data_IF_586043860270
#
_entry.id   IF_586043860270
#
_cell.length_a   1.000
_cell.length_b   1.000
_cell.length_c   1.000
_cell.angle_alpha   90.00
_cell.angle_beta   90.00
_cell.angle_gamma   90.00
#
_symmetry.space_group_name_H-M   'P 1'
#
loop_
_entity.id
_entity.type
_entity.pdbx_description
1 polymer ?
#
# COMPACT_ATOMS: atom_id res chain seq x y z
N UNK A 1 23.42 1.94 -16.09
CA UNK A 1 25.03 1.53 -15.78
C UNK A 1 24.60 0.60 -17.68
N UNK A 2 26.32 1.14 -18.22
CA UNK A 2 26.82 -0.20 -19.22
C UNK A 2 27.16 -1.27 -18.77
N UNK A 3 28.66 -1.10 -17.56
CA UNK A 3 29.40 -1.83 -17.09
C UNK A 3 29.52 -1.19 -15.86
N UNK A 4 29.75 -2.54 -15.21
CA UNK A 4 30.34 -2.09 -13.63
C UNK A 4 31.20 -2.89 -13.47
N UNK A 5 32.47 -2.40 -12.42
CA UNK A 5 33.50 -2.94 -11.85
C UNK A 5 33.23 -2.35 -10.49
N UNK A 6 34.13 -3.72 -9.73
CA UNK A 6 34.50 -4.03 -8.64
C UNK A 6 35.71 -3.47 -8.27
N UNK A 7 36.58 -3.06 -7.58
CA UNK A 7 37.87 -2.75 -7.20
C UNK A 7 38.93 -2.76 -8.43
N UNK A 8 38.06 -2.22 -9.79
CA UNK A 8 39.10 -2.12 -10.86
C UNK A 8 39.06 -3.15 -11.93
N UNK A 9 37.91 -3.95 -11.58
CA UNK A 9 38.00 -5.84 -12.21
C UNK A 9 36.29 -5.38 -13.01
N UNK A 10 36.09 -5.88 -14.05
CA UNK A 10 34.47 -5.16 -14.48
C UNK A 10 34.07 -6.59 -14.51
N UNK A 11 33.16 -6.68 -13.58
CA UNK A 11 31.99 -7.91 -13.04
C UNK A 11 30.81 -8.01 -13.71
N UNK A 12 30.71 -6.81 -15.08
CA UNK A 12 29.77 -7.22 -15.82
C UNK A 12 29.04 -6.05 -16.67
N UNK A 13 28.73 -6.30 -17.57
CA UNK A 13 28.30 -5.67 -18.76
C UNK A 13 26.53 -5.34 -19.22
N UNK A 14 25.73 -4.34 -19.07
CA UNK A 14 24.41 -4.35 -19.02
C UNK A 14 23.80 -3.43 -19.95
N UNK A 15 22.96 -3.45 -20.54
CA UNK A 15 22.01 -2.73 -21.82
C UNK A 15 20.58 -2.97 -21.34
N UNK A 16 20.10 -1.46 -21.37
CA UNK A 16 18.53 -1.06 -21.25
C UNK A 16 17.81 -0.99 -22.42
N UNK A 17 16.48 -1.47 -22.66
CA UNK A 17 15.94 -0.75 -23.33
C UNK A 17 15.59 1.13 -23.25
N UNK A 18 14.48 1.53 -24.28
CA UNK A 18 13.88 2.44 -24.15
C UNK A 18 13.16 3.03 -23.00
N UNK A 19 12.56 2.70 -22.13
CA UNK A 19 11.71 2.42 -20.91
C UNK A 19 12.84 2.05 -19.92
N UNK A 20 14.16 2.08 -20.44
CA UNK A 20 15.22 2.03 -19.07
C UNK A 20 15.06 0.85 -18.20
N UNK A 21 14.68 -0.28 -18.91
CA UNK A 21 14.29 -1.67 -18.35
C UNK A 21 15.58 -2.33 -18.62
N UNK A 22 16.38 -3.52 -17.91
CA UNK A 22 17.64 -3.98 -18.45
C UNK A 22 16.99 -5.40 -19.30
N UNK A 23 17.29 -4.74 -20.69
CA UNK A 23 17.01 -5.63 -21.44
C UNK A 23 17.85 -6.98 -21.53
N UNK A 24 19.50 -6.75 -21.24
CA UNK A 24 20.63 -7.76 -21.16
C UNK A 24 21.68 -7.61 -20.23
N UNK A 25 22.47 -8.20 -19.82
CA UNK A 25 23.30 -8.43 -19.06
C UNK A 25 24.38 -9.91 -19.45
N UNK A 26 25.46 -9.26 -19.05
CA UNK A 26 26.85 -10.20 -19.54
C UNK A 26 27.65 -10.14 -18.52
N UNK A 27 28.20 -11.85 -17.55
CA UNK A 27 28.70 -11.64 -16.88
C UNK A 27 29.74 -12.78 -17.49
N UNK A 28 30.18 -12.77 -18.33
CA UNK A 28 31.15 -14.15 -18.99
C UNK A 28 29.59 -14.95 -19.72
N UNK A 29 28.61 -14.87 -19.33
CA UNK A 29 27.10 -15.70 -20.38
C UNK A 29 26.49 -14.73 -20.37
N UNK A 30 25.71 -14.43 -21.59
CA UNK A 30 24.56 -13.46 -21.66
C UNK A 30 22.90 -13.90 -20.49
N UNK A 31 22.85 -12.85 -20.68
CA UNK A 31 21.15 -12.97 -19.74
C UNK A 31 20.45 -12.04 -20.67
N UNK A 32 19.47 -12.06 -21.49
CA UNK A 32 18.03 -11.29 -21.84
C UNK A 32 17.19 -11.84 -21.09
N UNK A 33 16.32 -10.23 -21.09
CA UNK A 33 14.85 -9.85 -20.18
C UNK A 33 14.27 -9.63 -20.72
N UNK A 34 12.64 -9.97 -20.70
CA UNK A 34 11.65 -9.19 -21.17
C UNK A 34 10.86 -9.25 -19.97
N UNK A 35 10.35 -8.07 -20.23
CA UNK A 35 9.27 -6.98 -19.44
C UNK A 35 7.74 -7.20 -20.18
N UNK A 36 7.06 -7.27 -19.27
CA UNK A 36 5.60 -7.05 -19.30
C UNK A 36 5.49 -5.54 -19.39
N UNK A 37 3.82 -5.29 -19.56
CA UNK A 37 3.64 -3.62 -19.95
C UNK A 37 3.91 -2.73 -18.78
N UNK A 38 3.46 -3.51 -17.07
CA UNK A 38 3.66 -2.98 -16.40
C UNK A 38 5.11 -2.96 -15.74
N UNK A 39 5.79 -3.45 -16.63
CA UNK A 39 7.55 -3.91 -15.55
C UNK A 39 7.49 -4.85 -15.24
N UNK A 40 6.67 -5.67 -14.88
CA UNK A 40 6.81 -7.16 -14.70
C UNK A 40 7.98 -7.87 -15.58
N UNK A 41 8.48 -8.98 -14.89
CA UNK A 41 9.86 -10.17 -15.43
C UNK A 41 9.06 -11.14 -16.15
N UNK A 42 9.14 -10.91 -17.33
CA UNK A 42 8.21 -12.20 -17.83
C UNK A 42 8.89 -13.32 -18.44
N UNK A 43 10.55 -12.94 -18.52
CA UNK A 43 11.59 -14.08 -19.05
C UNK A 43 12.76 -13.87 -18.79
N UNK A 44 13.79 -14.45 -18.10
CA UNK A 44 15.12 -14.45 -18.36
C UNK A 44 15.39 -15.79 -18.71
N UNK A 45 16.82 -15.91 -19.89
CA UNK A 45 17.24 -16.54 -21.23
C UNK A 45 18.45 -17.03 -20.64
N UNK A 46 19.17 -16.60 -19.76
CA UNK A 46 20.68 -17.17 -19.11
C UNK A 46 20.84 -18.26 -18.56
N UNK A 47 21.64 -18.79 -17.94
CA UNK A 47 22.18 -20.12 -17.66
C UNK A 47 20.68 -20.82 -17.06
N UNK A 48 20.15 -20.51 -16.59
CA UNK A 48 18.72 -21.08 -16.17
C UNK A 48 17.62 -20.33 -16.98
N UNK A 49 17.32 -20.52 -17.70
CA UNK A 49 16.04 -19.70 -18.52
C UNK A 49 14.81 -19.94 -17.30
N UNK A 50 14.16 -18.82 -17.12
CA UNK A 50 13.14 -18.88 -16.29
C UNK A 50 12.05 -18.06 -17.07
N UNK A 51 10.52 -18.79 -17.01
CA UNK A 51 9.68 -17.48 -17.61
C UNK A 51 8.55 -17.45 -15.88
N UNK A 52 8.22 -16.54 -16.08
CA UNK A 52 7.57 -15.21 -14.48
C UNK A 52 6.36 -15.42 -14.55
N UNK A 53 5.39 -15.95 -13.87
CA UNK A 53 4.16 -16.18 -14.01
C UNK A 53 3.49 -14.89 -12.91
N UNK A 54 2.96 -13.70 -13.29
CA UNK A 54 2.35 -12.71 -12.35
C UNK A 54 0.65 -12.99 -12.43
N UNK A 55 0.11 -12.33 -11.35
CA UNK A 55 -1.20 -12.12 -11.46
C UNK A 55 -1.25 -10.78 -10.25
N UNK A 56 -1.86 -9.90 -10.60
CA UNK A 56 -2.17 -8.54 -9.86
C UNK A 56 -1.06 -7.69 -9.64
N UNK A 57 -0.25 -7.74 -10.06
CA UNK A 57 1.56 -7.73 -9.95
C UNK A 57 2.30 -8.22 -8.80
N UNK A 58 1.69 -9.69 -8.88
CA UNK A 58 1.96 -11.07 -7.38
C UNK A 58 2.55 -11.74 -8.41
N UNK A 59 3.58 -12.29 -8.08
CA UNK A 59 4.68 -13.65 -8.43
C UNK A 59 3.43 -14.69 -8.30
N UNK A 60 2.77 -15.30 -9.00
CA UNK A 60 2.13 -17.10 -8.75
C UNK A 60 3.09 -17.83 -8.98
N UNK A 61 4.23 -18.11 -9.25
CA UNK A 61 5.17 -18.94 -9.43
C UNK A 61 6.43 -18.83 -11.00
N UNK A 62 7.03 -19.74 -11.25
CA UNK A 62 8.00 -19.52 -12.07
C UNK A 62 7.84 -20.93 -13.17
N UNK A 63 8.48 -20.98 -14.00
CA UNK A 63 8.03 -22.04 -15.04
C UNK A 63 10.01 -22.42 -15.59
N UNK A 64 10.31 -23.48 -15.35
CA UNK A 64 11.95 -24.17 -15.82
C UNK A 64 11.69 -25.39 -16.24
N UNK A 65 12.37 -25.65 -17.95
CA UNK A 65 12.32 -26.20 -18.03
C UNK A 65 11.15 -27.29 -18.64
N UNK A 66 9.91 -26.94 -18.00
CA UNK A 66 8.62 -27.05 -18.59
C UNK A 66 7.95 -27.51 -17.01
N UNK A 67 8.25 -26.94 -15.87
CA UNK A 67 8.14 -27.51 -15.05
C UNK A 67 7.51 -26.46 -14.22
N UNK A 68 6.58 -26.12 -13.34
CA UNK A 68 5.72 -24.94 -12.87
C UNK A 68 6.31 -25.04 -11.26
N UNK A 69 6.23 -24.59 -11.17
CA UNK A 69 7.05 -23.99 -9.87
C UNK A 69 6.12 -23.12 -9.09
N UNK A 70 5.24 -23.64 -7.82
CA UNK A 70 4.26 -22.38 -7.09
C UNK A 70 4.94 -21.41 -6.69
N UNK A 71 5.18 -20.22 -6.32
CA UNK A 71 5.04 -19.22 -5.16
C UNK A 71 4.30 -19.31 -4.46
N UNK A 72 4.77 -18.51 -2.86
CA UNK A 72 3.95 -18.37 -2.09
C UNK A 72 5.10 -17.22 -1.55
N UNK A 73 4.60 -15.79 -1.47
CA UNK A 73 5.10 -14.61 -1.25
C UNK A 73 4.67 -14.17 0.25
N UNK A 74 5.33 -13.18 0.91
CA UNK A 74 4.88 -12.68 1.88
C UNK A 74 3.68 -11.45 1.67
N UNK A 75 3.30 -10.82 2.80
CA UNK A 75 2.39 -9.89 2.56
C UNK A 75 2.79 -8.72 1.83
N UNK A 76 3.72 -8.29 1.30
CA UNK A 76 4.70 -7.49 0.32
C UNK A 76 4.43 -7.69 -1.26
N UNK A 77 4.63 -9.30 -1.27
CA UNK A 77 4.64 -9.82 -2.59
C UNK A 77 5.43 -10.62 -2.53
N UNK A 78 7.18 -10.57 -2.07
CA UNK A 78 8.14 -10.97 -2.17
C UNK A 78 8.07 -12.38 -1.62
N UNK A 79 8.63 -13.88 -3.00
CA UNK A 79 8.83 -14.75 -3.03
C UNK A 79 8.97 -15.05 -1.17
N UNK A 80 8.96 -16.54 -0.52
CA UNK A 80 9.10 -16.48 0.52
C UNK A 80 9.59 -18.42 0.41
N UNK A 81 9.05 -18.79 -0.52
CA UNK A 81 9.02 -20.44 -0.58
C UNK A 81 8.53 -21.09 -2.06
N UNK A 82 8.89 -21.45 -3.19
CA UNK A 82 8.73 -22.42 -4.17
C UNK A 82 8.36 -23.73 -3.84
N UNK A 83 7.00 -23.93 -4.44
CA UNK A 83 6.68 -25.37 -4.21
C UNK A 83 6.85 -26.22 -5.43
N UNK A 84 7.27 -27.40 -5.52
CA UNK A 84 6.97 -28.11 -7.24
C UNK A 84 5.51 -28.96 -6.80
N UNK A 85 5.15 -29.66 -7.68
CA UNK A 85 3.86 -29.90 -8.44
C UNK A 85 3.46 -30.90 -7.43
N UNK A 86 4.74 -32.01 -6.15
CA UNK A 86 4.06 -32.77 -5.08
C UNK A 86 3.86 -32.00 -3.86
N UNK A 87 3.99 -30.50 -3.98
CA UNK A 87 4.13 -29.68 -2.93
C UNK A 87 5.17 -29.42 -1.78
N UNK A 88 6.09 -30.32 -2.38
CA UNK A 88 7.82 -30.29 -1.86
C UNK A 88 8.28 -28.96 -1.99
N UNK A 89 9.04 -28.18 -1.09
CA UNK A 89 9.27 -27.07 -1.22
C UNK A 89 11.06 -27.31 -1.54
N UNK A 90 11.31 -26.60 -2.56
CA UNK A 90 12.26 -26.79 -3.62
C UNK A 90 12.86 -25.43 -3.57
N UNK A 91 12.35 -24.20 -2.94
CA UNK A 91 13.29 -22.94 -2.54
C UNK A 91 12.05 -22.29 -1.34
N UNK A 92 13.27 -22.01 -0.46
CA UNK A 92 13.35 -21.36 0.62
C UNK A 92 14.08 -19.87 0.99
N UNK A 93 13.45 -18.68 1.29
CA UNK A 93 14.07 -17.55 2.07
C UNK A 93 13.74 -16.79 2.97
N UNK A 94 14.80 -16.53 3.85
CA UNK A 94 13.71 -15.79 4.86
C UNK A 94 13.92 -14.54 4.72
N UNK A 95 13.18 -14.02 5.09
CA UNK A 95 12.40 -12.22 4.32
C UNK A 95 12.70 -11.45 5.39
N UNK A 96 13.86 -10.39 5.66
CA UNK A 96 14.08 -9.65 6.45
C UNK A 96 13.57 -8.32 5.76
N UNK A 97 13.33 -7.26 7.23
CA UNK A 97 13.64 -6.26 6.82
C UNK A 97 13.57 -5.38 5.47
N UNK A 98 14.87 -5.15 5.32
CA UNK A 98 15.87 -4.87 4.15
C UNK A 98 16.33 -5.90 3.27
N UNK A 99 16.70 -7.03 3.05
CA UNK A 99 17.16 -8.03 2.82
C UNK A 99 16.33 -9.57 2.69
N UNK A 100 16.74 -9.98 2.29
CA UNK A 100 16.79 -11.64 2.13
C UNK A 100 18.12 -12.97 2.33
N UNK A 101 17.87 -13.93 3.42
CA UNK A 101 18.74 -14.90 3.17
C UNK A 101 18.17 -15.80 2.50
N UNK A 102 18.33 -16.47 1.60
CA UNK A 102 18.07 -18.14 0.75
C UNK A 102 18.65 -19.14 2.37
N UNK A 103 17.73 -20.20 2.16
CA UNK A 103 17.94 -21.32 3.03
C UNK A 103 17.46 -22.71 2.71
N UNK A 104 16.83 -22.60 1.92
CA UNK A 104 17.26 -24.01 0.73
C UNK A 104 16.74 -23.55 -1.18
N UNK A 105 17.72 -24.06 -1.50
CA UNK A 105 17.58 -24.09 -3.24
C UNK A 105 17.89 -25.40 -3.92
N UNK A 106 17.09 -25.72 -4.56
CA UNK A 106 17.41 -27.28 -5.29
C UNK A 106 16.63 -26.30 -6.96
N UNK A 107 16.10 -25.57 -6.85
CA UNK A 107 16.33 -25.16 -8.39
C UNK A 107 17.03 -24.58 -8.91
N UNK A 108 17.80 -24.31 -8.38
CA UNK A 108 19.25 -23.21 -9.30
C UNK A 108 18.36 -21.70 -9.19
N UNK A 109 19.00 -20.91 -8.17
CA UNK A 109 18.45 -20.06 -7.55
C UNK A 109 17.06 -19.01 -7.80
N UNK A 110 16.90 -18.01 -7.20
CA UNK A 110 15.64 -17.33 -7.35
C UNK A 110 16.12 -15.85 -7.60
N UNK A 111 16.24 -14.94 -8.81
CA UNK A 111 16.99 -13.60 -8.72
C UNK A 111 15.71 -12.81 -8.33
N UNK A 112 14.49 -13.10 -8.32
CA UNK A 112 13.25 -11.64 -8.37
C UNK A 112 13.44 -11.55 -6.12
N UNK A 113 13.26 -10.39 -5.99
CA UNK A 113 12.42 -9.88 -4.50
C UNK A 113 11.98 -8.92 -4.06
N UNK A 114 11.64 -7.90 -3.68
CA UNK A 114 10.65 -6.97 -3.36
C UNK A 114 9.96 -6.67 -4.99
N UNK A 115 9.23 -6.73 -4.91
CA UNK A 115 8.10 -5.88 -6.43
C UNK A 115 9.33 -5.30 -7.15
N UNK A 116 9.27 -5.48 -8.43
CA UNK A 116 10.65 -4.84 -8.77
C UNK A 116 12.10 -4.97 -9.01
N UNK A 117 12.09 -5.74 -8.02
CA UNK A 117 13.79 -5.84 -7.94
C UNK A 117 14.35 -7.14 -8.24
N UNK A 118 15.37 -7.38 -8.47
CA UNK A 118 16.20 -8.25 -9.36
C UNK A 118 17.78 -7.96 -8.54
N UNK A 119 18.08 -9.70 -7.98
CA UNK A 119 19.45 -9.87 -7.38
C UNK A 119 20.95 -9.84 -8.77
N UNK A 120 21.49 -9.42 -8.39
CA UNK A 120 22.86 -9.44 -9.02
C UNK A 120 23.90 -9.78 -8.50
N UNK A 121 24.29 -11.37 -8.23
CA UNK A 121 25.14 -12.10 -7.43
C UNK A 121 26.41 -11.41 -7.31
N UNK A 122 26.97 -10.96 -8.60
CA UNK A 122 27.98 -10.55 -8.92
C UNK A 122 28.21 -8.96 -8.41
N UNK A 123 27.57 -8.39 -7.91
CA UNK A 123 27.55 -7.32 -7.49
C UNK A 123 26.92 -7.55 -5.88
N UNK A 124 26.17 -8.08 -5.80
CA UNK A 124 25.38 -8.05 -4.13
C UNK A 124 24.19 -7.23 -4.65
N UNK A 125 24.24 -6.10 -5.04
CA UNK A 125 23.11 -5.29 -5.32
C UNK A 125 21.55 -5.43 -5.78
N UNK A 126 20.70 -5.07 -5.75
CA UNK A 126 19.59 -5.61 -6.27
C UNK A 126 19.05 -4.11 -7.13
N UNK A 127 19.19 -4.57 -8.83
CA UNK A 127 18.28 -3.61 -9.98
C UNK A 127 17.16 -3.53 -9.36
N UNK A 128 16.50 -2.65 -9.69
CA UNK A 128 15.01 -1.79 -9.40
C UNK A 128 14.66 -1.15 -10.08
N UNK A 129 14.66 -1.46 -11.46
CA UNK A 129 14.96 -0.65 -12.70
C UNK A 129 15.51 0.94 -13.10
N UNK A 130 14.53 1.75 -12.51
CA UNK A 130 15.48 3.06 -12.66
C UNK A 130 16.59 3.19 -11.49
N UNK A 131 16.83 2.48 -10.41
CA UNK A 131 17.83 2.87 -9.37
C UNK A 131 18.02 1.43 -8.84
N UNK A 132 19.85 1.30 -8.41
CA UNK A 132 20.63 0.14 -7.30
C UNK A 132 20.01 0.25 -6.05
N UNK A 133 19.33 -0.69 -5.41
CA UNK A 133 19.54 -0.87 -4.08
C UNK A 133 20.18 -1.78 -3.29
N UNK A 134 21.03 -1.19 -2.29
CA UNK A 134 21.63 -1.98 -1.62
C UNK A 134 21.31 -2.44 -0.07
N UNK A 135 20.92 -3.66 -0.08
CA UNK A 135 20.15 -4.17 0.79
C UNK A 135 20.88 -3.93 2.75
N UNK A 136 22.37 -4.20 2.11
CA UNK A 136 23.50 -3.95 3.82
C UNK A 136 22.85 -2.60 4.15
N UNK A 137 23.07 -1.31 3.17
CA UNK A 137 22.31 -0.48 3.51
C UNK A 137 20.72 -0.06 3.83
N UNK A 138 20.33 -0.59 3.75
CA UNK A 138 18.68 -0.48 3.35
C UNK A 138 18.06 0.46 2.80
N UNK A 139 19.01 1.01 1.58
CA UNK A 139 18.93 2.18 0.62
C UNK A 139 19.46 2.19 -1.00
N UNK A 140 18.74 3.28 -1.65
CA UNK A 140 19.40 3.05 -2.73
C UNK A 140 20.57 4.04 -3.21
N UNK A 141 21.69 3.74 -4.15
CA UNK A 141 22.84 4.27 -4.30
C UNK A 141 23.16 5.25 -4.90
N UNK A 142 21.72 5.29 -5.94
CA UNK A 142 21.75 6.95 -6.82
C UNK A 142 20.34 7.41 -6.13
N UNK A 143 20.56 9.01 -6.09
CA UNK A 143 19.40 9.71 -6.24
C UNK A 143 18.43 9.55 -6.82
N UNK A 144 17.04 9.76 -6.02
CA UNK A 144 16.12 9.38 -7.29
C UNK A 144 16.11 10.77 -8.30
N UNK A 145 15.81 10.01 -9.33
CA UNK A 145 15.42 10.44 -10.97
C UNK A 145 14.41 11.87 -10.32
N UNK A 146 13.42 11.29 -9.53
CA UNK A 146 12.02 11.98 -9.43
C UNK A 146 12.34 13.53 -8.58
N UNK A 147 13.11 13.39 -7.74
CA UNK A 147 13.85 14.50 -6.81
C UNK A 147 13.72 14.24 -5.52
N UNK A 148 12.86 15.58 -5.09
CA UNK A 148 12.60 15.90 -3.62
C UNK A 148 10.82 15.11 -4.15
N UNK A 149 10.16 14.97 -5.09
CA UNK A 149 9.18 14.36 -5.14
C UNK A 149 8.45 13.07 -4.57
N UNK A 150 9.86 12.26 -4.94
CA UNK A 150 9.57 10.82 -4.23
C UNK A 150 9.85 10.90 -2.64
N UNK A 151 10.64 12.32 -1.73
CA UNK A 151 10.34 12.37 -0.46
C UNK A 151 12.03 13.09 -0.57
N UNK A 152 12.05 13.61 0.92
CA UNK A 152 13.14 14.75 1.43
C UNK A 152 14.46 13.93 1.37
N UNK A 153 14.30 12.42 1.46
CA UNK A 153 15.93 11.64 1.40
C UNK A 153 15.76 11.45 0.30
N UNK A 154 16.47 10.99 -0.86
CA UNK A 154 16.37 10.97 -2.29
C UNK A 154 17.29 9.23 -2.47
N UNK A 155 17.74 9.21 -1.32
CA UNK A 155 18.35 7.71 -0.91
C UNK A 155 17.40 6.52 -0.04
N UNK A 156 16.45 7.36 -0.06
CA UNK A 156 15.66 6.03 0.98
C UNK A 156 14.80 5.09 -0.10
N UNK A 157 14.91 4.18 0.80
CA UNK A 157 13.77 2.53 -0.09
C UNK A 157 12.80 3.37 1.13
N UNK A 158 11.50 3.44 0.01
CA UNK A 158 10.17 3.59 0.58
C UNK A 158 9.94 4.25 1.64
N UNK A 159 11.20 5.85 1.96
CA UNK A 159 11.12 6.13 3.55
C UNK A 159 11.18 5.52 4.49
N UNK A 160 11.99 4.19 4.92
CA UNK A 160 12.33 3.76 5.85
C UNK A 160 11.45 2.34 6.08
N UNK A 161 10.05 2.52 5.27
CA UNK A 161 9.11 1.57 5.80
C UNK A 161 9.16 0.25 4.99
N UNK A 162 10.21 -0.75 4.65
CA UNK A 162 9.77 -1.76 3.83
C UNK A 162 8.99 -2.78 4.48
N UNK A 163 8.90 -2.63 5.51
CA UNK A 163 7.33 -3.62 6.18
C UNK A 163 6.59 -3.25 5.77
N UNK A 164 6.16 -2.35 5.03
CA UNK A 164 4.53 -2.09 5.22
C UNK A 164 4.70 -1.28 3.19
N UNK A 165 5.77 -0.99 2.55
CA UNK A 165 5.93 -0.51 1.36
C UNK A 165 6.84 -0.76 0.36
N UNK A 166 6.34 -0.95 -0.66
CA UNK A 166 7.00 -1.83 -1.67
C UNK A 166 7.39 0.01 -2.75
N UNK A 167 8.63 -0.52 -3.43
CA UNK A 167 9.06 1.01 -4.76
C UNK A 167 9.08 -0.53 -5.93
N UNK A 168 8.28 -0.59 -6.53
CA UNK A 168 8.45 -1.61 -7.80
C UNK A 168 9.32 -0.92 -9.05
N UNK A 169 9.44 0.18 -9.23
CA UNK A 169 9.66 1.01 -10.36
C UNK A 169 10.87 1.82 -10.07
N UNK A 170 11.15 1.47 -8.66
CA UNK A 170 12.60 2.86 -8.63
C UNK A 170 12.24 4.10 -8.08
N UNK A 171 11.27 4.73 -8.11
CA UNK A 171 11.26 6.11 -8.18
C UNK A 171 10.26 6.41 -7.18
N UNK A 172 9.39 5.83 -6.71
CA UNK A 172 7.91 6.11 -5.69
C UNK A 172 7.49 4.83 -4.93
N UNK A 173 7.24 5.18 -3.77
CA UNK A 173 6.79 4.23 -2.39
C UNK A 173 5.23 3.72 -2.83
N UNK A 174 5.03 2.34 -3.94
CA UNK A 174 3.50 1.84 -3.86
C UNK A 174 3.39 1.69 -2.64
N UNK A 175 2.67 2.35 -1.67
CA UNK A 175 2.32 1.30 -0.36
C UNK A 175 1.17 0.61 -1.13
N UNK A 176 1.51 -1.25 -0.56
CA UNK A 176 0.91 -1.74 0.05
C UNK A 176 -0.06 -1.29 1.28
N UNK A 177 -0.97 -0.18 0.82
CA UNK A 177 -1.79 -0.20 1.90
C UNK A 177 -2.59 -1.38 2.48
N UNK A 178 -2.67 -1.83 3.63
CA UNK A 178 -3.90 -2.39 4.00
C UNK A 178 -5.12 -1.28 4.02
N UNK A 179 -5.08 -1.02 2.84
CA UNK A 179 -6.51 -0.09 2.93
C UNK A 179 -6.86 -0.77 1.47
N UNK A 180 -8.08 -1.42 1.27
CA UNK A 180 -9.14 -2.05 -0.06
C UNK A 180 -9.17 -1.23 -0.98
N UNK A 181 -8.01 -0.18 -1.09
CA UNK A 181 -8.51 0.55 -2.70
C UNK A 181 -7.19 0.63 -4.02
N UNK A 182 -7.66 -1.14 -5.07
CA UNK A 182 -8.34 -0.33 -6.28
C UNK A 182 -8.66 -1.66 -7.16
N UNK A 183 -9.86 -1.66 -7.37
CA UNK A 183 -10.68 -2.56 -8.86
C UNK A 183 -10.14 -3.14 -10.13
N UNK A 184 -9.04 -4.11 -9.31
CA UNK A 184 -8.27 -5.20 -10.32
C UNK A 184 -8.69 -6.62 -10.34
N UNK A 185 -8.94 -7.21 -8.86
CA UNK A 185 -8.74 -8.51 -8.42
C UNK A 185 -10.16 -8.92 -7.78
N UNK A 186 -10.02 -9.94 -8.28
CA UNK A 186 -11.45 -10.16 -7.66
C UNK A 186 -11.47 -11.19 -6.45
N UNK A 187 -10.61 -11.65 -5.98
CA UNK A 187 -9.78 -11.84 -4.64
C UNK A 187 -10.43 -11.60 -3.50
N UNK A 188 -12.16 -11.66 -3.28
CA UNK A 188 -12.02 -11.64 -1.73
C UNK A 188 -11.95 -10.83 -0.89
N UNK A 189 -12.71 -9.10 -0.88
CA UNK A 189 -12.42 -8.26 -0.03
C UNK A 189 -12.34 -9.03 1.48
N UNK A 190 -11.21 -8.75 2.18
CA UNK A 190 -11.21 -9.11 3.55
C UNK A 190 -12.26 -8.17 3.95
N UNK A 191 -13.05 -8.39 4.83
CA UNK A 191 -14.06 -8.13 5.36
C UNK A 191 -13.30 -8.81 7.21
N UNK A 192 -13.57 -7.87 7.45
CA UNK A 192 -12.92 -7.61 8.99
C UNK A 192 -14.58 -7.98 9.66
N UNK A 193 -14.77 -9.50 9.89
CA UNK A 193 -15.49 -9.89 10.49
C UNK A 193 -15.22 -11.61 10.48
N UNK A 194 -14.91 -11.80 11.74
CA UNK A 194 -14.53 -12.89 12.02
C UNK A 194 -15.70 -13.78 11.34
N UNK A 195 -15.82 -15.13 11.23
CA UNK A 195 -17.07 -15.72 10.65
C UNK A 195 -17.56 -15.94 11.90
N UNK A 196 -17.68 -15.95 13.25
CA UNK A 196 -18.55 -15.53 13.94
C UNK A 196 -19.60 -14.80 13.95
N UNK A 197 -19.04 -13.65 13.18
CA UNK A 197 -19.98 -12.02 12.98
C UNK A 197 -20.78 -12.39 11.83
N UNK A 198 -20.74 -13.20 11.27
CA UNK A 198 -21.94 -13.15 10.01
C UNK A 198 -23.74 -14.19 10.36
N UNK A 199 -23.05 -14.64 12.09
CA UNK A 199 -24.15 -15.00 12.53
C UNK A 199 -25.60 -14.32 13.02
N UNK A 200 -24.93 -13.28 12.71
CA UNK A 200 -26.70 -12.46 12.75
C UNK A 200 -25.97 -10.74 11.83
N UNK A 201 -26.98 -10.53 10.62
CA UNK A 201 -27.17 -8.72 10.90
C UNK A 201 -25.69 -8.38 9.58
N UNK A 202 -25.64 -7.67 8.37
CA UNK A 202 -25.03 -7.18 7.85
C UNK A 202 -25.52 -5.59 8.82
N UNK A 203 -25.20 -5.06 9.51
CA UNK A 203 -25.07 -3.64 10.97
C UNK A 203 -24.82 -2.57 9.63
N UNK A 204 -25.87 -1.67 9.20
CA UNK A 204 -25.38 -0.46 8.83
C UNK A 204 -24.99 0.54 9.78
N UNK A 205 -24.72 2.23 9.10
CA UNK A 205 -23.94 2.96 9.97
C UNK A 205 -25.04 3.19 10.87
N UNK A 206 -24.57 3.79 12.28
CA UNK A 206 -25.14 3.80 13.38
C UNK A 206 -25.56 5.31 13.50
N UNK A 207 -24.88 6.53 12.36
CA UNK A 207 -25.63 7.62 12.74
C UNK A 207 -25.49 8.68 11.23
N UNK A 208 -25.79 9.12 10.74
CA UNK A 208 -25.78 10.01 9.38
C UNK A 208 -25.64 11.64 9.84
N UNK A 209 -24.28 12.49 9.61
CA UNK A 209 -24.21 13.98 9.98
C UNK A 209 -24.03 14.64 8.84
N UNK A 210 -24.07 15.95 8.61
CA UNK A 210 -24.34 16.78 7.34
C UNK A 210 -24.04 18.02 8.41
N UNK A 211 -22.98 18.96 8.36
CA UNK A 211 -22.27 19.91 8.56
C UNK A 211 -21.78 20.80 7.40
N UNK A 212 -21.59 22.10 7.77
CA UNK A 212 -21.26 23.44 7.31
C UNK A 212 -19.74 23.56 7.63
N UNK A 213 -18.75 23.95 7.01
CA UNK A 213 -17.52 24.70 7.60
C UNK A 213 -17.10 25.77 7.09
N UNK A 214 -16.63 26.64 7.70
CA UNK A 214 -16.02 27.77 7.69
C UNK A 214 -14.66 27.99 8.43
N UNK A 215 -13.46 28.34 7.59
CA UNK A 215 -12.44 28.17 7.84
C UNK A 215 -11.97 27.52 9.02
N UNK A 216 -11.67 27.46 10.43
CA UNK A 216 -11.55 26.21 11.13
C UNK A 216 -12.66 26.10 12.25
N UNK A 217 -13.79 26.51 12.00
CA UNK A 217 -15.45 26.15 12.54
C UNK A 217 -16.19 25.12 11.60
N UNK A 218 -16.83 23.99 11.88
CA UNK A 218 -18.10 23.78 11.64
C UNK A 218 -19.30 23.58 12.49
N UNK A 219 -20.11 23.30 11.58
CA UNK A 219 -21.50 23.50 12.53
C UNK A 219 -22.47 22.49 11.82
N UNK A 220 -23.13 21.45 12.60
CA UNK A 220 -24.19 20.35 11.93
C UNK A 220 -25.01 19.63 13.00
N UNK A 221 -25.50 18.62 12.21
CA UNK A 221 -26.19 18.18 12.89
C UNK A 221 -26.19 16.52 12.19
N UNK A 222 -26.27 15.46 13.61
CA UNK A 222 -26.36 14.26 13.30
C UNK A 222 -27.77 13.47 13.45
N UNK A 223 -28.00 12.48 12.81
CA UNK A 223 -29.24 11.48 12.98
C UNK A 223 -28.79 10.25 13.36
N UNK A 224 -29.06 10.16 14.77
CA UNK A 224 -29.03 8.57 15.12
C UNK A 224 -29.93 6.84 14.41
N UNK A 225 -29.10 6.37 13.36
CA UNK A 225 -30.25 5.69 12.66
C UNK A 225 -31.23 4.68 13.21
N UNK A 226 -30.66 4.35 15.00
CA UNK A 226 -31.25 2.95 15.31
C UNK A 226 -32.62 3.52 16.17
N UNK A 227 -32.55 5.11 16.14
CA UNK A 227 -33.89 5.37 16.90
C UNK A 227 -34.83 7.17 16.13
N UNK A 228 -33.89 7.58 15.71
CA UNK A 228 -34.19 8.58 14.62
C UNK A 228 -33.73 9.89 15.26
N UNK A 229 -33.38 10.07 16.74
CA UNK A 229 -32.77 11.03 17.65
C UNK A 229 -32.13 12.09 16.83
N UNK A 230 -32.21 13.57 16.78
CA UNK A 230 -30.94 14.71 16.39
C UNK A 230 -30.43 14.86 17.03
N UNK A 231 -29.27 15.61 17.01
CA UNK A 231 -28.15 16.28 17.77
C UNK A 231 -27.45 17.42 16.92
N UNK A 232 -26.92 18.13 17.62
CA UNK A 232 -26.37 19.45 16.85
C UNK A 232 -24.73 19.50 17.36
N UNK A 233 -23.77 19.51 16.36
CA UNK A 233 -23.08 19.28 16.17
C UNK A 233 -21.93 20.49 16.09
N UNK A 234 -20.48 21.25 16.37
CA UNK A 234 -20.08 22.18 16.61
C UNK A 234 -18.49 21.82 16.44
N UNK A 235 -17.71 21.69 15.75
CA UNK A 235 -16.10 21.66 15.90
C UNK A 235 -15.20 22.65 15.97
N UNK A 236 -14.06 22.56 16.32
CA UNK A 236 -13.05 23.41 15.82
C UNK A 236 -11.91 22.54 15.12
N UNK A 237 -11.47 22.74 14.16
CA UNK A 237 -10.17 21.77 13.20
C UNK A 237 -9.20 22.82 12.59
N UNK A 238 -8.32 21.62 12.48
CA UNK A 238 -6.88 22.07 11.44
C UNK A 238 -6.14 21.75 11.19
N UNK A 239 -6.74 21.68 9.58
CA UNK A 239 -6.13 21.30 8.40
C UNK A 239 -4.30 21.36 8.37
N UNK A 240 -3.82 20.11 8.23
CA UNK A 240 -2.37 20.18 7.82
C UNK A 240 -2.20 20.09 6.40
N UNK A 241 -0.86 20.81 5.40
CA UNK A 241 -0.22 22.18 6.06
C UNK A 241 -0.96 22.99 5.90
N UNK A 242 -2.18 23.59 5.36
CA UNK A 242 -2.88 24.76 5.13
C UNK A 242 -4.23 24.40 5.75
N UNK A 243 -4.35 26.04 6.47
CA UNK A 243 -5.90 25.89 6.74
C UNK A 243 -7.75 25.58 5.73
N UNK A 244 -8.43 25.60 5.78
CA UNK A 244 -9.51 25.37 4.51
C UNK A 244 -9.47 26.96 4.66
N UNK A 245 -9.58 27.48 3.82
CA UNK A 245 -9.58 29.14 3.13
C UNK A 245 -11.17 29.14 2.53
N UNK A 246 -11.64 28.48 2.09
CA UNK A 246 -13.36 28.53 1.66
C UNK A 246 -14.28 27.69 2.42
N UNK A 247 -15.48 28.21 1.91
CA UNK A 247 -16.65 27.34 2.54
C UNK A 247 -16.79 26.09 2.21
N UNK A 248 -17.27 25.38 2.92
CA UNK A 248 -17.62 23.68 2.12
C UNK A 248 -18.59 23.47 2.96
N UNK A 249 -19.21 22.39 2.83
CA UNK A 249 -20.21 21.34 3.12
C UNK A 249 -19.71 19.96 2.79
N UNK A 250 -20.56 19.27 4.19
CA UNK A 250 -20.20 17.55 4.02
C UNK A 250 -21.05 16.79 4.71
N UNK A 251 -21.51 15.35 4.26
CA UNK A 251 -22.22 14.70 4.36
C UNK A 251 -21.35 13.39 4.71
N UNK A 252 -21.89 12.68 6.04
CA UNK A 252 -20.88 11.66 7.12
C UNK A 252 -21.76 10.47 7.43
N UNK A 253 -21.68 9.28 7.14
CA UNK A 253 -21.78 8.51 7.88
C UNK A 253 -20.70 7.42 8.54
N UNK A 254 -21.42 7.16 9.97
CA UNK A 254 -20.27 7.00 11.49
C UNK A 254 -21.17 5.39 11.82
N UNK A 255 -19.91 4.45 12.11
CA UNK A 255 -20.42 3.20 12.72
C UNK A 255 -19.29 3.00 14.04
N UNK A 256 -20.63 2.95 15.16
CA UNK A 256 -19.39 2.92 16.05
C UNK A 256 -18.89 1.83 16.14
N UNK A 257 -17.56 1.65 16.89
CA UNK A 257 -16.83 0.27 17.06
C UNK A 257 -16.84 -0.28 18.28
N UNK A 258 -18.09 -1.78 18.41
CA UNK A 258 -17.99 -2.49 19.35
C UNK A 258 -19.50 -3.53 19.44
N UNK A 259 -19.42 -4.40 20.10
CA UNK A 259 -20.88 -5.15 19.90
C UNK A 259 -22.05 -4.68 20.68
N UNK A 260 -23.32 -5.02 19.91
CA UNK A 260 -24.81 -4.85 20.62
C UNK A 260 -24.67 -3.21 20.60
N UNK A 261 -23.87 -2.60 19.77
CA UNK A 261 -24.45 -0.90 19.63
C UNK A 261 -26.03 -0.48 19.70
N UNK A 262 -26.58 0.20 19.94
CA UNK A 262 -27.72 0.17 19.84
C UNK A 262 -27.94 1.99 20.14
N UNK A 263 -29.50 2.42 19.97
CA UNK A 263 -29.92 3.46 20.25
C UNK A 263 -29.14 4.36 21.42
N UNK A 264 -29.33 3.47 22.46
CA UNK A 264 -28.60 4.37 23.36
C UNK A 264 -27.52 4.61 23.49
N UNK A 265 -26.09 3.99 23.06
CA UNK A 265 -24.60 3.55 22.87
C UNK A 265 -24.89 4.46 21.77
N UNK A 266 -25.54 4.84 20.39
CA UNK A 266 -25.35 5.72 19.67
C UNK A 266 -25.69 7.28 20.11
N UNK A 267 -26.64 7.25 20.76
CA UNK A 267 -27.37 9.12 21.84
C UNK A 267 -26.10 8.84 22.50
N UNK A 268 -25.69 8.25 23.31
CA UNK A 268 -24.25 8.94 24.46
C UNK A 268 -23.05 8.71 23.51
N UNK A 269 -22.80 8.40 22.19
CA UNK A 269 -21.63 8.92 21.66
C UNK A 269 -21.85 10.42 20.69
N UNK A 270 -23.08 10.01 20.27
CA UNK A 270 -23.06 11.28 19.51
C UNK A 270 -23.61 13.15 21.04
N UNK A 271 -23.63 12.81 22.32
CA UNK A 271 -23.59 13.66 23.03
C UNK A 271 -22.68 14.00 23.68
N UNK A 272 -21.32 13.51 23.59
CA UNK A 272 -20.03 13.23 24.68
C UNK A 272 -19.36 13.93 23.56
N UNK A 273 -18.40 14.97 24.37
CA UNK A 273 -17.09 15.76 23.25
C UNK A 273 -15.72 14.86 23.38
N UNK A 274 -15.08 14.99 22.59
CA UNK A 274 -13.87 14.63 21.86
C UNK A 274 -13.34 14.54 20.51
N UNK A 275 -12.88 13.69 19.95
CA UNK A 275 -11.17 14.54 19.29
C UNK A 275 -11.71 13.39 18.20
N UNK A 276 -10.94 13.91 16.75
CA UNK A 276 -11.19 13.13 15.50
C UNK A 276 -9.73 13.41 14.69
N UNK A 277 -9.76 12.20 14.01
CA UNK A 277 -8.45 12.18 12.86
C UNK A 277 -9.25 12.15 11.56
N UNK A 278 -8.80 12.79 10.77
CA UNK A 278 -9.66 12.88 9.11
C UNK A 278 -8.91 12.94 7.86
N UNK A 279 -9.21 12.28 6.96
CA UNK A 279 -8.77 12.47 5.41
C UNK A 279 -9.58 12.89 4.37
N UNK A 280 -9.23 13.74 3.36
CA UNK A 280 -9.99 14.30 3.01
C UNK A 280 -8.97 14.12 1.24
N UNK A 281 -9.64 13.55 0.58
CA UNK A 281 -9.05 13.56 -1.05
C UNK A 281 -9.94 14.20 -2.12
N UNK A 282 -9.82 15.56 -2.06
CA UNK A 282 -10.31 16.29 -3.76
C UNK A 282 -10.76 14.84 -5.05
N UNK A 283 -11.75 14.94 -5.42
CA UNK A 283 -11.85 14.22 -6.68
C UNK A 283 -12.13 15.77 -7.87
N UNK A 284 -12.02 15.14 -8.97
CA UNK A 284 -11.60 16.45 -9.66
C UNK A 284 -13.09 17.39 -9.81
N UNK A 285 -12.85 18.12 -10.63
CA UNK A 285 -14.13 19.10 -11.38
C UNK A 285 -15.12 18.49 -11.69
N UNK A 286 -16.31 18.92 -11.35
CA UNK A 286 -16.61 20.14 -9.85
C UNK A 286 -16.59 19.47 -8.69
N UNK A 287 -15.77 19.91 -7.79
CA UNK A 287 -15.31 20.05 -6.33
C UNK A 287 -16.29 19.32 -5.59
N UNK A 288 -15.91 18.27 -5.96
CA UNK A 288 -16.50 16.82 -4.57
C UNK A 288 -15.42 15.87 -4.60
N UNK A 289 -15.04 16.09 -3.05
CA UNK A 289 -14.52 15.14 -2.70
C UNK A 289 -14.80 13.75 -1.60
N UNK A 290 -13.88 12.84 -1.36
CA UNK A 290 -14.45 11.71 -0.65
C UNK A 290 -13.05 12.09 0.45
N UNK A 291 -14.00 10.78 1.93
CA UNK A 291 -12.93 10.90 2.47
C UNK A 291 -13.72 10.42 3.95
N UNK A 292 -12.95 10.09 5.11
CA UNK A 292 -13.46 9.44 5.85
C UNK A 292 -12.48 9.63 7.50
N UNK A 293 -12.48 9.14 8.49
CA UNK A 293 -11.96 9.32 9.53
C UNK A 293 -12.30 8.48 10.74
N UNK A 294 -11.95 8.64 11.94
CA UNK A 294 -11.80 8.24 13.49
C UNK A 294 -12.07 9.16 14.15
N UNK A 295 -13.41 9.21 14.75
CA UNK A 295 -13.69 9.62 16.05
C UNK A 295 -14.13 9.15 17.36
N UNK A 296 -13.49 10.12 18.71
CA UNK A 296 -13.92 8.77 19.75
C UNK A 296 -13.99 9.98 20.65
N UNK A 297 -15.33 9.72 21.25
CA UNK A 297 -15.96 10.35 22.61
C UNK A 297 -14.94 10.00 23.89
N UNK A 298 -14.95 11.28 24.19
CA UNK A 298 -14.69 11.07 26.08
C UNK A 298 -15.57 10.33 26.46
N UNK A 299 -15.48 9.07 27.11
CA UNK A 299 -16.43 7.80 27.29
C UNK A 299 -15.95 6.65 26.88
N UNK A 300 -14.79 6.65 25.99
CA UNK A 300 -14.51 5.82 25.54
C UNK A 300 -14.74 4.69 24.09
N UNK A 301 -15.83 5.43 23.47
CA UNK A 301 -16.21 4.43 22.46
C UNK A 301 -15.82 5.84 21.15
N UNK A 302 -15.56 4.70 19.87
CA UNK A 302 -14.65 5.20 18.96
C UNK A 302 -15.73 4.79 17.82
N UNK A 303 -15.50 5.89 16.64
CA UNK A 303 -16.76 5.81 15.17
C UNK A 303 -15.34 5.49 14.33
N UNK A 304 -15.96 4.82 13.11
CA UNK A 304 -15.06 4.91 12.13
C UNK A 304 -16.12 5.71 10.68
N UNK A 305 -15.74 6.83 10.24
CA UNK A 305 -16.28 7.39 9.67
C UNK A 305 -16.31 8.03 7.78
N UNK A 306 -16.95 7.68 6.93
CA UNK A 306 -17.22 8.32 6.07
C UNK A 306 -17.58 8.84 4.88
N UNK A 307 -17.47 9.76 4.22
CA UNK A 307 -18.46 11.02 3.76
C UNK A 307 -17.40 11.21 1.98
N UNK A 308 -18.50 12.54 1.86
CA UNK A 308 -18.19 12.85 0.76
C UNK A 308 -18.37 14.60 1.58
N UNK A 309 -17.93 15.25 0.60
CA UNK A 309 -18.39 16.86 0.56
C UNK A 309 -17.20 18.01 -0.71
N UNK A 310 -17.69 19.29 -0.16
CA UNK A 310 -16.99 20.02 -1.22
C UNK A 310 -15.40 20.66 -0.72
N UNK A 311 -14.89 21.23 -1.45
CA UNK A 311 -13.49 21.93 -1.44
C UNK A 311 -13.42 22.73 -0.39
N UNK A 312 -13.16 22.76 0.76
CA UNK A 312 -14.00 23.79 1.99
C UNK A 312 -14.63 22.71 3.19
N UNK A 313 -14.50 21.48 3.04
CA UNK A 313 -15.22 20.71 3.95
C UNK A 313 -13.65 20.07 4.21
N UNK A 314 -13.71 19.85 5.70
CA UNK A 314 -12.96 18.59 6.22
C UNK A 314 -13.90 17.41 6.30
N UNK A 315 -14.23 16.15 5.53
CA UNK A 315 -15.03 15.25 5.53
C UNK A 315 -14.57 14.58 7.42
N UNK A 316 -16.19 14.66 7.81
CA UNK A 316 -15.87 14.70 9.75
C UNK A 316 -15.38 15.73 10.27
N UNK A 317 -16.70 16.66 10.78
CA UNK A 317 -16.63 17.47 12.05
C UNK A 317 -17.53 17.52 12.81
N UNK A 318 -16.58 16.88 14.19
CA UNK A 318 -17.78 16.21 14.99
C UNK A 318 -16.30 17.03 16.06
N UNK A 319 -17.03 17.91 17.00
CA UNK A 319 -16.40 18.58 18.17
C UNK A 319 -18.02 18.07 18.74
N UNK A 320 -18.48 17.77 20.18
CA UNK A 320 -19.30 17.77 20.81
C UNK A 320 -20.39 18.62 21.28
N UNK A 321 -21.29 18.55 21.56
CA UNK A 321 -22.15 19.77 22.07
C UNK A 321 -22.26 19.88 23.92
N UNK A 322 -22.51 20.93 24.43
CA UNK A 322 -23.31 20.17 25.51
C UNK A 322 -24.83 19.84 25.19
#
# INVERSE_FOLDING_TARGET
MSAVTISGVQVGDYRSNIYNQRAYKNIGVGTAYVYGPQGELLTETGTTPTSYVWIGGELLGIVRSGQFYASHNDHLGRPEVLSNTAGAVVWRAENAAFDRKVVVDTVGGLNVGFPGQYVDAETGLWYNWNRYYDAALGRYLQSDPIGIAGGVNTYAYVAGNPISRVDASGLDDSSYDFSIRSNQNPVRQLWIATTDALSGAVRGPDYIAASGNIYIVSVGAAVNLHNGNVYMQGSLFRGYPAPVSKPGACIVAGSIVGSGVDGAKTDSFLNGAGNQATIFVPAGNPFIGVGGGVSHAIGGAYSIEYGVGSVGASVSPITYGK
#
